data_IF_319221090143
#
_entry.id   IF_319221090143
#
_cell.length_a   1.000
_cell.length_b   1.000
_cell.length_c   1.000
_cell.angle_alpha   90.00
_cell.angle_beta   90.00
_cell.angle_gamma   90.00
#
_symmetry.space_group_name_H-M   'P 1'
#
loop_
_entity.id
_entity.type
_entity.pdbx_description
1 polymer ?
#
# COMPACT_ATOMS: atom_id res chain seq x y z
N UNK A 1 -3.64 17.19 -22.16
CA UNK A 1 -3.38 18.00 -21.06
C UNK A 1 -2.52 17.85 -20.15
N UNK A 2 -1.86 18.22 -20.29
CA UNK A 2 -0.57 17.39 -19.02
C UNK A 2 -0.74 17.99 -17.42
N UNK A 3 -1.09 17.16 -17.13
CA UNK A 3 -1.31 17.32 -15.88
C UNK A 3 0.41 17.87 -14.95
N UNK A 4 -0.07 18.97 -13.94
CA UNK A 4 1.26 19.34 -13.50
C UNK A 4 0.99 18.76 -12.08
N UNK A 5 2.38 18.72 -11.54
CA UNK A 5 2.18 18.24 -9.87
C UNK A 5 2.50 19.27 -9.12
N UNK A 6 2.87 19.69 -7.68
CA UNK A 6 3.54 20.16 -6.92
C UNK A 6 3.94 18.95 -5.57
N UNK A 7 5.27 18.88 -5.78
CA UNK A 7 5.92 17.87 -4.74
C UNK A 7 5.43 18.74 -3.21
N UNK A 8 4.99 17.66 -2.48
CA UNK A 8 4.10 18.35 -1.38
C UNK A 8 5.25 17.60 -0.12
N UNK A 9 5.57 16.40 -0.35
CA UNK A 9 6.39 16.08 0.97
C UNK A 9 7.40 14.69 0.10
N UNK A 10 8.84 14.53 0.35
CA UNK A 10 9.51 13.28 0.11
C UNK A 10 9.53 12.83 1.18
N UNK A 11 8.84 11.44 1.89
CA UNK A 11 9.44 10.72 2.58
C UNK A 11 10.58 9.27 3.01
N UNK A 12 11.18 9.64 3.57
CA UNK A 12 12.47 7.92 3.43
C UNK A 12 12.09 7.01 4.34
N UNK A 13 11.43 5.85 3.99
CA UNK A 13 11.38 4.40 5.60
C UNK A 13 12.40 3.54 5.41
N UNK A 14 12.98 3.51 6.16
CA UNK A 14 13.99 2.22 6.39
C UNK A 14 15.06 2.88 7.57
N UNK A 15 15.63 1.77 7.73
CA UNK A 15 16.97 1.99 8.75
C UNK A 15 18.23 2.36 8.43
N UNK A 16 19.16 2.72 9.01
CA UNK A 16 20.27 3.48 7.97
C UNK A 16 20.90 2.06 7.12
N UNK A 17 20.44 1.14 7.41
CA UNK A 17 20.87 -0.01 7.05
C UNK A 17 20.48 -0.33 5.85
N UNK A 18 19.02 -0.16 5.71
CA UNK A 18 18.24 -1.21 4.89
C UNK A 18 17.95 0.48 3.69
N UNK A 19 18.12 -0.17 2.68
CA UNK A 19 17.85 0.93 1.18
C UNK A 19 16.82 0.82 0.94
N UNK A 20 16.30 2.18 1.64
CA UNK A 20 15.35 2.82 0.70
C UNK A 20 14.07 2.67 0.31
N UNK A 21 12.91 1.95 0.87
CA UNK A 21 11.65 2.19 0.68
C UNK A 21 11.25 3.97 0.44
N UNK A 22 10.85 4.56 -0.50
CA UNK A 22 10.20 5.91 -0.79
C UNK A 22 9.08 6.31 -0.75
N UNK A 23 8.33 7.30 -0.05
CA UNK A 23 7.02 7.81 -0.43
C UNK A 23 6.95 9.10 -1.01
N UNK A 24 6.51 9.48 -2.15
CA UNK A 24 5.79 10.87 -2.14
C UNK A 24 4.71 11.08 -1.95
N UNK A 25 4.48 12.34 -2.15
CA UNK A 25 3.36 13.17 -2.15
C UNK A 25 2.87 13.89 -3.14
N UNK A 26 2.01 14.26 -4.28
CA UNK A 26 2.18 15.10 -4.93
C UNK A 26 0.55 15.50 -5.02
N UNK A 27 0.47 16.83 -5.28
CA UNK A 27 -0.81 17.49 -5.71
C UNK A 27 -0.91 18.25 -7.14
N UNK A 28 -2.14 18.04 -7.36
CA UNK A 28 -2.39 18.55 -9.11
C UNK A 28 -2.67 20.01 -8.60
N UNK A 29 -1.83 20.43 -9.33
CA UNK A 29 -1.58 22.15 -9.81
C UNK A 29 -2.60 22.77 -10.11
N UNK A 30 -3.51 22.11 -11.23
CA UNK A 30 -4.90 22.92 -11.46
C UNK A 30 -5.76 23.80 -10.96
N UNK A 31 -5.72 25.14 -10.74
CA UNK A 31 -6.64 25.73 -9.56
C UNK A 31 -8.14 25.35 -9.31
N UNK A 32 -8.77 24.50 -10.00
CA UNK A 32 -9.73 23.48 -9.77
C UNK A 32 -9.35 21.82 -8.71
N UNK A 33 -7.96 21.62 -9.07
CA UNK A 33 -7.91 20.39 -8.33
C UNK A 33 -7.82 20.36 -6.80
N UNK A 34 -8.68 19.29 -6.26
CA UNK A 34 -8.92 18.42 -5.29
C UNK A 34 -8.10 17.32 -5.31
N UNK A 35 -6.93 16.89 -5.77
CA UNK A 35 -6.36 15.68 -5.54
C UNK A 35 -5.16 15.49 -5.06
N UNK A 36 -4.78 14.99 -4.30
CA UNK A 36 -3.61 14.45 -3.78
C UNK A 36 -2.96 13.00 -4.14
N UNK A 37 -1.92 12.77 -4.59
CA UNK A 37 -1.59 11.84 -5.26
C UNK A 37 -0.66 10.68 -3.89
N UNK A 38 -0.47 10.05 -3.34
CA UNK A 38 0.62 9.46 -2.25
C UNK A 38 1.43 8.00 -3.13
N UNK A 39 2.53 8.07 -3.84
CA UNK A 39 3.19 7.34 -4.35
C UNK A 39 4.21 6.70 -3.56
N UNK A 40 4.10 5.13 -3.14
CA UNK A 40 4.97 4.53 -2.74
C UNK A 40 6.16 4.03 -3.44
N UNK A 41 7.82 3.99 -3.58
CA UNK A 41 8.41 3.25 -4.57
C UNK A 41 9.12 2.22 -4.06
N UNK A 42 9.00 1.04 -4.87
CA UNK A 42 9.46 0.27 -4.06
C UNK A 42 10.85 -0.20 -4.09
N UNK A 43 11.87 -1.40 -4.26
CA UNK A 43 12.85 -1.65 -4.33
C UNK A 43 13.55 -1.69 -5.59
N UNK A 44 14.67 -0.99 -5.96
CA UNK A 44 15.37 -1.27 -7.41
C UNK A 44 15.50 -2.88 -7.92
N UNK A 45 15.53 -3.12 -9.32
CA UNK A 45 14.78 -4.13 -10.21
C UNK A 45 16.37 -4.70 -9.69
N UNK A 46 17.53 -4.84 -9.33
CA UNK A 46 18.64 -6.15 -9.23
C UNK A 46 18.37 -6.51 -7.43
N UNK A 47 17.50 -5.67 -7.18
CA UNK A 47 16.98 -5.87 -5.39
C UNK A 47 15.63 -6.51 -5.31
N UNK A 48 15.00 -6.72 -6.43
CA UNK A 48 13.79 -6.97 -6.19
C UNK A 48 14.14 -8.84 -5.87
N UNK A 49 15.05 -9.34 -7.12
CA UNK A 49 15.76 -10.86 -7.23
C UNK A 49 15.64 -11.09 -5.46
N UNK A 50 16.79 -10.17 -5.10
CA UNK A 50 17.08 -10.49 -3.81
C UNK A 50 16.19 -10.56 -2.82
N UNK A 51 14.77 -9.39 -3.18
CA UNK A 51 13.91 -9.22 -2.15
C UNK A 51 12.58 -10.75 -2.38
N UNK A 52 12.59 -11.11 -3.67
CA UNK A 52 11.84 -12.10 -4.16
C UNK A 52 12.28 -13.73 -3.37
N UNK A 53 13.55 -13.21 -3.58
CA UNK A 53 14.62 -14.87 -2.91
C UNK A 53 14.62 -14.79 -1.32
N UNK A 54 14.38 -13.50 -0.80
CA UNK A 54 14.91 -13.44 0.71
C UNK A 54 13.20 -13.13 1.41
N UNK A 55 12.05 -12.96 0.41
CA UNK A 55 11.10 -12.62 0.75
C UNK A 55 10.42 -13.09 2.32
N UNK A 56 10.99 -12.49 3.25
CA UNK A 56 10.87 -12.69 4.49
C UNK A 56 9.54 -12.69 5.18
N UNK A 57 9.22 -14.41 5.08
CA UNK A 57 7.99 -14.95 5.48
C UNK A 57 7.57 -14.59 6.77
N UNK A 58 7.95 -13.48 7.57
CA UNK A 58 7.71 -13.29 8.60
C UNK A 58 6.07 -12.70 8.62
N UNK A 59 5.19 -13.20 9.49
CA UNK A 59 4.45 -12.58 9.33
C UNK A 59 3.59 -11.95 10.47
N UNK A 60 3.08 -10.73 10.44
CA UNK A 60 2.38 -10.33 11.76
C UNK A 60 0.86 -10.96 11.83
N UNK A 61 0.44 -11.55 12.84
CA UNK A 61 -0.59 -12.11 13.45
C UNK A 61 -1.68 -11.07 13.71
N UNK A 62 -2.54 -10.77 13.24
CA UNK A 62 -3.46 -9.15 14.03
C UNK A 62 -4.97 -9.84 14.23
N UNK A 63 -5.26 -9.58 15.24
CA UNK A 63 -6.66 -10.25 15.90
C UNK A 63 -7.89 -9.36 14.93
N UNK A 64 -8.98 -10.39 14.21
CA UNK A 64 -9.80 -9.75 13.67
C UNK A 64 -9.76 -8.90 12.19
N UNK A 65 -8.54 -8.98 12.06
CA UNK A 65 -7.90 -8.83 10.59
C UNK A 65 -7.03 -10.06 9.79
N UNK A 66 -6.51 -10.64 10.31
CA UNK A 66 -5.70 -12.15 9.70
C UNK A 66 -4.38 -11.82 9.60
N UNK A 67 -3.09 -12.28 9.21
CA UNK A 67 -1.87 -12.40 8.83
C UNK A 67 -1.58 -11.42 7.65
N UNK A 68 -0.64 -10.51 7.97
CA UNK A 68 0.10 -9.57 6.80
C UNK A 68 1.81 -9.73 6.70
N UNK A 69 2.18 -9.74 6.06
CA UNK A 69 3.76 -10.09 5.74
C UNK A 69 4.44 -8.66 6.85
N UNK A 70 5.25 -8.98 7.46
CA UNK A 70 5.57 -8.73 8.90
C UNK A 70 6.98 -7.36 7.76
N UNK A 71 7.87 -7.82 6.88
CA UNK A 71 8.60 -6.77 6.48
C UNK A 71 8.12 -5.78 5.47
N UNK A 72 6.88 -6.10 4.82
CA UNK A 72 6.16 -4.64 4.40
C UNK A 72 5.43 -3.64 5.58
N UNK A 73 5.35 -3.99 6.85
CA UNK A 73 4.55 -3.46 7.79
C UNK A 73 5.70 -2.69 8.11
N UNK A 74 7.13 -3.31 8.42
CA UNK A 74 8.18 -2.64 9.27
C UNK A 74 8.72 -1.60 7.98
N UNK A 75 8.48 -2.05 6.84
CA UNK A 75 9.13 -0.76 5.50
C UNK A 75 7.67 0.25 5.46
N UNK A 76 6.58 0.34 6.10
CA UNK A 76 5.91 1.08 6.46
C UNK A 76 6.15 2.26 7.48
N UNK A 77 7.01 1.78 8.38
CA UNK A 77 7.17 2.42 10.18
C UNK A 77 6.39 2.04 11.17
N UNK A 78 5.70 0.70 10.68
CA UNK A 78 4.70 0.63 11.40
C UNK A 78 5.10 -0.73 12.45
N UNK A 79 5.06 -0.78 13.86
CA UNK A 79 5.48 -1.51 15.02
C UNK A 79 4.45 -2.68 15.07
N UNK A 80 4.50 -4.21 15.78
CA UNK A 80 3.76 -4.82 16.52
C UNK A 80 3.34 -4.26 17.64
N UNK A 81 3.34 -3.57 18.29
CA UNK A 81 2.83 -3.16 19.41
C UNK A 81 1.96 -2.11 19.31
N UNK A 82 1.86 -1.30 17.93
CA UNK A 82 0.98 -0.21 17.47
C UNK A 82 -0.19 -0.59 17.08
N UNK A 83 -0.89 -2.01 17.33
CA UNK A 83 -2.30 -2.31 16.59
C UNK A 83 -2.88 -2.26 17.75
N UNK A 84 -3.11 -1.94 18.99
CA UNK A 84 -3.68 -1.77 19.92
C UNK A 84 -3.38 0.05 20.19
N UNK A 85 -4.67 0.93 20.49
CA UNK A 85 -4.07 1.64 21.13
C UNK A 85 -4.13 1.95 22.42
N UNK A 86 -2.86 2.79 22.52
CA UNK A 86 -2.50 3.45 24.00
C UNK A 86 -1.15 3.62 24.30
N UNK A 87 0.08 3.05 23.89
CA UNK A 87 1.14 2.96 24.52
C UNK A 87 1.76 3.43 23.42
N UNK A 88 2.47 4.34 22.55
CA UNK A 88 3.38 4.65 21.74
C UNK A 88 4.54 5.34 22.48
N UNK A 89 5.48 4.35 23.00
CA UNK A 89 7.01 4.43 23.14
C UNK A 89 7.78 4.71 21.92
N UNK A 90 7.94 6.04 21.97
CA UNK A 90 8.81 6.47 20.40
C UNK A 90 10.41 6.03 20.79
N UNK A 91 10.51 5.19 20.08
CA UNK A 91 12.44 4.68 19.68
C UNK A 91 12.98 5.74 19.13
N UNK A 92 13.69 6.53 20.13
CA UNK A 92 14.86 7.54 19.57
C UNK A 92 15.53 7.34 18.18
N UNK A 93 16.11 5.97 17.99
CA UNK A 93 16.85 5.87 16.91
C UNK A 93 16.19 5.43 15.22
N UNK A 94 14.38 5.65 15.64
CA UNK A 94 13.96 5.38 14.57
C UNK A 94 13.75 6.63 13.35
N UNK A 95 14.29 6.61 12.50
CA UNK A 95 13.71 7.95 11.89
C UNK A 95 13.01 8.04 11.25
N UNK A 96 11.30 8.80 11.16
CA UNK A 96 10.88 9.31 10.52
C UNK A 96 9.64 8.19 10.02
N UNK A 97 8.85 7.54 10.75
CA UNK A 97 7.73 6.52 10.30
C UNK A 97 6.66 7.16 9.26
N UNK A 98 7.35 6.95 7.96
CA UNK A 98 6.36 7.98 6.76
C UNK A 98 4.84 7.56 6.69
N UNK A 99 4.32 6.57 7.38
CA UNK A 99 2.94 6.56 7.50
C UNK A 99 2.21 7.52 8.33
N UNK A 100 2.69 7.94 9.44
CA UNK A 100 2.59 9.39 10.77
C UNK A 100 2.70 10.54 9.79
N UNK A 101 3.45 10.59 8.96
CA UNK A 101 3.96 12.05 8.11
C UNK A 101 2.80 11.78 6.83
N UNK A 102 2.88 11.30 6.16
CA UNK A 102 1.95 11.53 5.23
C UNK A 102 0.26 11.42 5.60
N UNK A 103 0.10 10.84 6.54
CA UNK A 103 -1.26 11.16 7.59
C UNK A 103 -1.58 12.44 7.76
N UNK A 104 -0.38 13.18 8.96
CA UNK A 104 -0.50 14.44 9.29
C UNK A 104 -0.52 15.49 8.19
N UNK A 105 0.14 14.88 6.91
CA UNK A 105 -0.35 15.96 6.31
C UNK A 105 -1.24 16.07 4.88
N UNK A 106 -1.46 15.04 5.09
CA UNK A 106 -3.41 14.67 4.29
C UNK A 106 -4.22 15.69 5.45
N UNK A 107 -3.79 15.16 6.62
CA UNK A 107 -4.81 15.81 8.21
C UNK A 107 -4.62 17.52 7.32
N UNK A 108 -3.36 18.05 7.34
CA UNK A 108 -3.23 19.41 7.27
C UNK A 108 -3.91 19.95 5.88
N UNK A 109 -4.03 19.38 4.72
CA UNK A 109 -4.01 19.83 3.54
C UNK A 109 -5.98 19.74 3.24
N UNK A 110 -6.59 18.36 3.97
CA UNK A 110 -8.00 18.15 4.70
C UNK A 110 -8.10 19.11 5.50
N UNK A 111 -7.68 20.09 6.56
CA UNK A 111 -7.94 21.24 7.63
C UNK A 111 -8.31 22.41 6.27
N UNK A 112 -7.47 22.61 5.53
CA UNK A 112 -7.10 23.85 5.03
C UNK A 112 -8.80 23.89 3.75
N UNK A 113 -8.31 22.45 3.19
CA UNK A 113 -9.42 22.28 1.61
C UNK A 113 -10.21 20.53 2.02
N UNK A 114 -11.55 21.14 2.24
CA UNK A 114 -12.86 20.47 2.57
C UNK A 114 -13.15 19.26 1.40
N UNK A 115 -12.61 19.48 0.53
CA UNK A 115 -12.94 18.83 -0.72
C UNK A 115 -12.03 17.90 -1.52
N UNK A 116 -10.88 18.05 -1.02
CA UNK A 116 -9.45 17.44 -0.76
C UNK A 116 -10.04 15.86 -1.26
N UNK A 117 -9.21 15.08 -2.02
CA UNK A 117 -9.13 13.84 -1.40
C UNK A 117 -7.76 13.31 -2.25
N UNK A 118 -7.35 11.89 -2.02
CA UNK A 118 -6.59 11.59 -2.13
C UNK A 118 -6.65 10.33 -2.91
N UNK A 119 -5.34 10.00 -3.51
CA UNK A 119 -5.21 8.83 -4.22
C UNK A 119 -3.85 7.80 -3.93
N UNK A 120 -3.87 6.42 -3.89
CA UNK A 120 -2.65 5.66 -3.15
C UNK A 120 -2.26 4.76 -4.41
N UNK A 121 -0.73 5.02 -4.22
CA UNK A 121 -0.64 4.38 -5.50
C UNK A 121 0.97 3.77 -5.49
N UNK A 122 1.70 2.38 -6.10
CA UNK A 122 2.96 2.09 -6.44
C UNK A 122 2.89 1.21 -6.99
N UNK A 123 4.19 0.74 -7.47
CA UNK A 123 4.67 -0.49 -8.73
C UNK A 123 5.49 -1.35 -7.42
N UNK A 124 5.60 -2.60 -7.53
CA UNK A 124 6.24 -3.82 -7.41
C UNK A 124 5.87 -3.83 -5.87
N UNK A 125 7.33 -3.67 -4.86
CA UNK A 125 6.90 -3.64 -3.62
C UNK A 125 6.30 -2.30 -3.02
N UNK A 126 6.53 -1.32 -3.94
CA UNK A 126 5.44 -0.02 -3.42
C UNK A 126 3.90 -0.09 -3.77
N UNK A 127 3.97 -0.78 -4.62
CA UNK A 127 2.33 -1.44 -4.45
C UNK A 127 1.48 -2.67 -3.46
N UNK A 128 2.89 -2.90 -2.82
CA UNK A 128 2.29 -4.01 -1.53
C UNK A 128 2.10 -2.50 -0.17
N UNK A 129 2.93 -1.47 -0.26
CA UNK A 129 2.69 -0.66 0.63
C UNK A 129 1.70 0.36 0.38
N UNK A 130 1.45 1.10 -0.74
CA UNK A 130 0.38 1.21 -0.82
C UNK A 130 -1.09 0.52 -0.45
N UNK A 131 -1.44 -0.46 -0.67
CA UNK A 131 -2.39 -1.01 0.12
C UNK A 131 -2.23 -1.25 1.52
N UNK A 132 -1.17 -1.50 1.97
CA UNK A 132 -0.76 -1.71 3.76
C UNK A 132 -0.93 -0.18 4.27
N UNK A 133 -0.80 0.89 3.51
CA UNK A 133 -0.64 2.06 3.69
C UNK A 133 -2.39 2.26 4.05
N UNK A 134 -3.03 2.05 3.25
CA UNK A 134 -4.72 1.79 3.25
C UNK A 134 -5.31 1.12 4.39
N UNK A 135 -4.90 -0.37 4.79
CA UNK A 135 -5.18 -1.14 5.55
C UNK A 135 -4.79 -0.63 6.80
N UNK A 136 -3.68 0.07 7.20
CA UNK A 136 -3.38 0.92 8.46
C UNK A 136 -4.25 1.68 8.73
N UNK A 137 -4.73 2.67 7.55
CA UNK A 137 -5.63 3.54 8.07
C UNK A 137 -7.37 2.73 8.64
N UNK A 138 -7.46 1.58 7.81
CA UNK A 138 -9.08 0.93 7.96
C UNK A 138 -8.69 0.44 9.62
N UNK A 139 -7.41 -0.31 10.15
CA UNK A 139 -7.11 -0.93 11.45
C UNK A 139 -7.55 0.33 12.42
N UNK A 140 -6.90 1.43 12.21
CA UNK A 140 -6.91 2.79 13.07
C UNK A 140 -8.26 3.66 13.24
N UNK A 141 -9.20 2.99 12.32
CA UNK A 141 -10.65 3.26 11.85
C UNK A 141 -10.56 5.10 11.97
N UNK A 142 -9.41 5.60 11.25
CA UNK A 142 -9.54 7.15 10.31
C UNK A 142 -10.11 7.43 9.61
N UNK A 143 -11.82 7.70 9.81
CA UNK A 143 -12.50 7.73 9.17
C UNK A 143 -12.66 8.51 8.31
N UNK A 144 -12.15 9.73 8.43
CA UNK A 144 -11.83 11.44 8.43
C UNK A 144 -11.11 11.27 6.82
N UNK A 145 -9.57 9.99 7.20
CA UNK A 145 -8.97 10.16 5.97
C UNK A 145 -9.64 8.81 4.70
N UNK A 146 -10.69 7.99 5.31
CA UNK A 146 -10.56 7.10 4.31
C UNK A 146 -12.06 7.13 3.44
N UNK A 147 -13.15 8.47 4.42
CA UNK A 147 -13.94 8.67 3.58
C UNK A 147 -13.51 10.20 2.32
N UNK A 148 -12.17 10.35 2.50
CA UNK A 148 -11.64 11.23 1.11
C UNK A 148 -10.46 10.09 0.33
N UNK A 149 -10.66 8.54 0.46
CA UNK A 149 -9.20 8.00 -0.23
C UNK A 149 -10.59 7.46 -1.50
N UNK A 150 -9.85 8.22 -2.71
CA UNK A 150 -10.49 7.86 -3.88
C UNK A 150 -10.25 6.43 -4.43
N UNK A 151 -9.52 5.99 -4.05
CA UNK A 151 -8.50 4.80 -4.60
C UNK A 151 -7.32 4.17 -4.53
N UNK A 152 -6.68 3.20 -4.35
CA UNK A 152 -5.98 2.18 -4.56
C UNK A 152 -5.57 1.51 -5.42
N UNK A 153 -4.18 2.02 -6.43
CA UNK A 153 -3.90 1.56 -7.51
C UNK A 153 -2.67 0.97 -7.61
N UNK A 154 -2.30 -0.03 -8.02
CA UNK A 154 -1.42 -0.81 -7.68
C UNK A 154 -0.57 -1.27 -8.76
N UNK A 155 0.54 -1.76 -8.96
CA UNK A 155 1.13 -2.01 -10.39
C UNK A 155 2.03 -3.24 -10.00
N UNK A 156 2.03 -4.81 -10.71
CA UNK A 156 2.77 -5.34 -10.19
C UNK A 156 2.78 -5.85 -8.68
N UNK A 157 2.00 -5.64 -7.99
CA UNK A 157 2.01 -6.16 -6.57
C UNK A 157 2.02 -7.12 -6.05
N UNK A 158 2.85 -7.59 -5.04
CA UNK A 158 2.63 -8.76 -4.56
C UNK A 158 2.03 -9.19 -3.86
N UNK A 159 1.62 -10.27 -2.76
CA UNK A 159 0.79 -10.61 -2.13
C UNK A 159 1.11 -9.91 -0.78
N UNK A 160 0.13 -9.81 0.10
CA UNK A 160 0.43 -8.84 1.28
C UNK A 160 -0.04 -9.19 2.58
N UNK A 161 -1.40 -10.34 2.72
CA UNK A 161 -1.44 -10.90 3.58
C UNK A 161 -2.43 -11.80 3.55
N UNK A 162 -2.77 -12.76 4.51
CA UNK A 162 -3.64 -13.94 3.86
C UNK A 162 -5.14 -14.13 3.83
N UNK A 163 -6.08 -14.64 3.80
CA UNK A 163 -7.78 -14.84 3.21
C UNK A 163 -7.87 -14.02 4.32
N UNK A 164 -7.86 -14.25 5.39
CA UNK A 164 -8.63 -13.36 6.90
C UNK A 164 -8.52 -11.81 5.98
N UNK A 165 -7.10 -11.53 6.10
CA UNK A 165 -7.00 -10.02 6.06
C UNK A 165 -7.60 -9.29 4.81
N UNK A 166 -8.12 -10.27 3.40
CA UNK A 166 -8.23 -9.81 2.27
C UNK A 166 -10.21 -9.93 2.59
N UNK A 167 -10.76 -10.36 3.57
CA UNK A 167 -11.88 -10.54 3.60
C UNK A 167 -12.04 -9.03 4.94
N UNK A 168 -11.16 -8.68 5.64
CA UNK A 168 -10.72 -7.93 6.71
C UNK A 168 -11.28 -6.45 5.72
N UNK A 169 -10.06 -6.20 4.25
CA UNK A 169 -10.38 -5.06 3.76
C UNK A 169 -11.33 -5.40 2.83
N UNK A 170 -12.05 -6.22 2.24
CA UNK A 170 -13.05 -6.21 1.56
C UNK A 170 -14.28 -5.54 2.42
N UNK A 171 -14.70 -5.94 3.73
CA UNK A 171 -15.90 -5.18 4.19
C UNK A 171 -15.28 -3.84 4.69
N UNK A 172 -14.10 -3.52 5.16
CA UNK A 172 -14.18 -2.47 5.52
C UNK A 172 -13.93 -1.60 4.21
N UNK A 173 -12.64 -1.61 3.77
CA UNK A 173 -11.95 -0.91 3.19
C UNK A 173 -13.07 -0.66 1.70
N UNK A 174 -13.57 -2.15 1.11
CA UNK A 174 -14.13 -1.64 -0.55
C UNK A 174 -15.86 -1.25 0.38
N UNK A 175 -16.32 -2.01 1.16
CA UNK A 175 -17.68 -1.72 1.49
C UNK A 175 -17.81 -0.64 2.42
N UNK A 176 -17.31 -0.75 3.16
CA UNK A 176 -17.75 0.35 3.91
C UNK A 176 -17.55 1.63 3.78
N UNK A 177 -16.10 2.07 3.40
CA UNK A 177 -15.96 3.48 2.80
C UNK A 177 -15.93 3.42 1.17
N UNK A 178 -16.08 3.03 0.43
CA UNK A 178 -16.63 2.46 -0.96
C UNK A 178 -15.56 2.61 -1.80
N UNK A 179 -14.43 2.58 -1.12
CA UNK A 179 -12.32 2.62 -1.61
C UNK A 179 -12.47 1.68 -2.97
N UNK A 180 -12.40 2.35 -3.88
CA UNK A 180 -11.90 1.53 -5.20
C UNK A 180 -10.59 1.14 -4.92
N UNK A 181 -10.35 -0.09 -5.30
CA UNK A 181 -8.80 -1.04 -5.11
C UNK A 181 -8.93 -2.08 -6.65
N UNK A 182 -7.71 -1.26 -7.54
CA UNK A 182 -6.99 -2.24 -8.97
C UNK A 182 -5.77 -2.47 -8.60
N UNK A 183 -5.69 -3.87 -9.02
CA UNK A 183 -4.15 -4.42 -8.86
C UNK A 183 -4.18 -4.52 -10.46
N UNK A 184 -3.24 -3.89 -11.04
CA UNK A 184 -2.82 -4.38 -12.76
C UNK A 184 -1.46 -5.41 -12.55
N UNK A 185 -1.56 -6.21 -13.06
CA UNK A 185 -0.58 -6.93 -13.43
C UNK A 185 -0.84 -7.42 -15.12
N UNK A 186 1.06 -7.64 -15.95
CA UNK A 186 1.56 -7.82 -16.73
C UNK A 186 1.64 -9.11 -17.55
N UNK A 187 1.11 -9.59 -17.90
CA UNK A 187 1.94 -10.60 -18.69
C UNK A 187 2.26 -11.59 -17.65
N UNK A 188 3.57 -12.39 -17.90
CA UNK A 188 4.71 -12.79 -16.80
C UNK A 188 5.24 -12.26 -15.78
N UNK A 189 4.51 -11.07 -15.48
CA UNK A 189 5.18 -10.69 -13.88
C UNK A 189 5.33 -11.33 -13.11
N UNK A 190 6.49 -11.72 -12.35
CA UNK A 190 6.48 -12.86 -10.94
C UNK A 190 6.13 -12.19 -9.40
N UNK A 191 6.20 -10.84 -9.85
CA UNK A 191 5.91 -10.21 -8.75
C UNK A 191 4.35 -10.20 -7.75
N UNK A 192 3.37 -9.93 -8.65
CA UNK A 192 2.14 -10.56 -8.24
C UNK A 192 2.07 -11.76 -7.93
N UNK A 193 2.92 -12.88 -8.83
CA UNK A 193 2.83 -14.56 -7.94
C UNK A 193 3.57 -14.94 -6.89
N UNK A 194 4.17 -14.22 -6.08
CA UNK A 194 4.84 -14.16 -5.17
C UNK A 194 4.14 -13.51 -3.64
N UNK A 195 4.28 -13.93 -2.45
CA UNK A 195 4.83 -14.81 -2.05
C UNK A 195 4.32 -16.25 -2.72
N UNK A 196 4.79 -17.49 -2.99
CA UNK A 196 4.16 -18.01 -3.73
C UNK A 196 2.96 -18.98 -3.19
N UNK A 197 1.57 -19.71 -3.56
CA UNK A 197 0.56 -20.09 -2.54
C UNK A 197 0.23 -22.00 -2.72
N UNK A 198 1.44 -21.59 -1.80
CA UNK A 198 1.45 -23.80 -1.55
C UNK A 198 0.34 -24.20 -0.09
N UNK A 199 -0.12 -25.26 0.08
CA UNK A 199 -1.01 -25.57 0.32
C UNK A 199 -1.87 -25.68 1.86
N UNK A 200 -0.71 -24.93 2.84
CA UNK A 200 -1.20 -24.61 4.13
C UNK A 200 -1.45 -23.41 4.78
N UNK A 201 -1.07 -22.24 4.01
CA UNK A 201 -1.17 -20.97 5.41
C UNK A 201 -1.02 -20.16 4.39
N UNK A 202 -0.79 -19.65 2.78
CA UNK A 202 -0.23 -18.58 2.41
C UNK A 202 -0.98 -17.23 2.30
N UNK A 203 -0.69 -15.99 1.29
CA UNK A 203 -0.29 -15.24 1.17
C UNK A 203 -1.31 -15.01 -0.23
N UNK A 204 -2.69 -14.39 -0.37
CA UNK A 204 -3.50 -14.27 -1.26
C UNK A 204 -4.04 -12.80 -1.55
N UNK A 205 -4.74 -12.59 -3.35
CA UNK A 205 -4.70 -11.28 -3.50
C UNK A 205 -6.18 -10.74 -2.49
N UNK A 206 -6.48 -10.28 -2.86
CA UNK A 206 -8.36 -9.46 -2.71
C UNK A 206 -8.36 -8.59 -3.47
N UNK A 207 -9.55 -8.45 -3.60
CA UNK A 207 -9.89 -7.27 -4.73
C UNK A 207 -9.65 -7.52 -6.64
N UNK A 208 -10.32 -6.94 -7.43
CA UNK A 208 -9.97 -7.27 -8.79
C UNK A 208 -8.81 -7.36 -9.07
N UNK A 209 -7.95 -8.47 -10.35
CA UNK A 209 -6.73 -8.71 -11.09
C UNK A 209 -7.33 -7.57 -12.46
N UNK A 210 -6.54 -6.43 -12.64
CA UNK A 210 -6.62 -6.07 -14.40
C UNK A 210 -5.41 -6.67 -15.07
N UNK A 211 -5.60 -8.12 -15.37
CA UNK A 211 -4.51 -8.43 -16.17
C UNK A 211 -4.65 -7.88 -17.93
N UNK A 212 -3.09 -7.57 -18.00
CA UNK A 212 -2.81 -7.42 -19.36
C UNK A 212 -1.90 -8.40 -20.09
N UNK A 213 -2.07 -9.30 -20.94
CA UNK A 213 -1.43 -9.77 -21.79
C UNK A 213 0.13 -8.89 -22.75
N UNK A 214 0.77 -9.75 -23.17
CA UNK A 214 1.68 -9.33 -23.99
C UNK A 214 1.58 -8.49 -25.30
N UNK A 215 0.10 -8.61 -25.50
CA UNK A 215 -0.20 -7.66 -26.77
C UNK A 215 -1.02 -6.78 -26.51
N UNK A 216 -1.38 -6.10 -24.50
CA UNK A 216 -1.96 -5.22 -23.99
C UNK A 216 -3.67 -5.68 -24.10
N UNK A 217 -4.12 -6.85 -24.39
CA UNK A 217 -5.47 -6.85 -24.00
C UNK A 217 -5.52 -6.97 -22.61
N UNK A 218 -6.58 -6.26 -22.17
CA UNK A 218 -6.83 -6.23 -20.93
C UNK A 218 -8.29 -7.49 -20.70
N UNK A 219 -7.91 -7.76 -19.18
CA UNK A 219 -9.35 -8.75 -18.48
C UNK A 219 -9.16 -8.53 -17.40
N UNK A 220 -10.54 -8.61 -16.51
CA UNK A 220 -10.86 -8.68 -15.47
C UNK A 220 -10.73 -10.38 -14.75
N UNK A 221 -9.79 -10.24 -13.87
CA UNK A 221 -9.96 -11.87 -13.12
C UNK A 221 -10.20 -11.50 -11.88
N UNK A 222 -10.21 -12.74 -10.80
CA UNK A 222 -10.18 -12.61 -9.52
C UNK A 222 -8.55 -12.64 -9.06
N UNK A 223 -7.60 -13.60 -9.73
CA UNK A 223 -6.46 -14.23 -9.94
C UNK A 223 -5.66 -13.76 -11.16
N UNK A 224 -4.53 -13.49 -11.28
CA UNK A 224 -3.45 -13.58 -12.00
C UNK A 224 -3.35 -15.03 -12.70
N UNK A 225 -3.44 -15.14 -13.88
CA UNK A 225 -3.20 -16.66 -14.50
C UNK A 225 -1.48 -17.16 -14.22
N UNK A 226 -1.91 -18.44 -13.64
CA UNK A 226 -0.48 -19.20 -13.07
C UNK A 226 0.45 -19.43 -14.56
N UNK A 227 1.69 -19.29 -14.85
CA UNK A 227 2.59 -19.46 -15.95
C UNK A 227 2.33 -20.70 -16.58
#
# INVERSE_FOLDING_TARGET
>A
MLLTFNLLIMVRTGNAEDKSTQAIMLQDKSDDSNLVVVAFRGTEPFCVDDWLTDADLSWYKIEGVGKVHGGFMRALGVRKNNIRPNEIERDPDMTQLAYYEITEKLREIFAVNKDAKFLVTGHSLGGALAILFAAILTMEEEDGLLGRLEGVYTFGQPRVGDAEFGDFMREKLLKKYGVRYFRYVYANDIVPRVPYDDKANFFRHFGPCLYYNSFYHGKVLEEEPNM
#
